data_IF_608350281007
#
_entry.id   IF_608350281007
#
_cell.length_a   1.000
_cell.length_b   1.000
_cell.length_c   1.000
_cell.angle_alpha   90.00
_cell.angle_beta   90.00
_cell.angle_gamma   90.00
#
_symmetry.space_group_name_H-M   'P 1'
#
loop_
_entity.id
_entity.type
_entity.pdbx_description
1 polymer ?
#
# COMPACT_ATOMS: atom_id res chain seq x y z
N UNK A 1 -13.36 -17.32 0.63
CA UNK A 1 -12.45 -16.48 0.18
C UNK A 1 -11.29 -15.78 1.11
N UNK A 2 -11.67 -16.36 2.99
CA UNK A 2 -10.94 -15.41 3.87
C UNK A 2 -10.01 -16.45 3.89
N UNK A 3 -9.88 -17.13 3.21
CA UNK A 3 -8.68 -18.71 4.09
C UNK A 3 -7.30 -18.01 3.72
N UNK A 4 -7.49 -17.25 2.54
CA UNK A 4 -6.08 -16.58 2.37
C UNK A 4 -5.45 -15.86 3.05
N UNK A 5 -6.08 -14.97 3.87
CA UNK A 5 -5.65 -14.03 4.99
C UNK A 5 -5.75 -14.89 6.54
N UNK A 6 -5.62 -16.31 6.77
CA UNK A 6 -5.41 -17.04 7.67
C UNK A 6 -4.18 -18.28 7.48
N UNK A 7 -4.06 -18.39 6.28
CA UNK A 7 -2.69 -19.37 5.92
C UNK A 7 -1.27 -18.85 6.30
N UNK A 8 -1.00 -19.34 6.94
CA UNK A 8 0.90 -18.72 7.17
C UNK A 8 1.39 -18.05 6.51
N UNK A 9 1.56 -19.35 5.13
CA UNK A 9 2.17 -18.74 4.45
C UNK A 9 1.91 -19.38 2.52
N UNK A 10 1.44 -18.61 1.76
CA UNK A 10 1.93 -19.35 0.30
C UNK A 10 2.55 -19.27 -0.49
N UNK A 11 3.08 -20.56 -1.23
CA UNK A 11 4.01 -21.16 -2.42
C UNK A 11 3.94 -20.82 -3.14
N UNK A 12 4.78 -20.17 -4.46
CA UNK A 12 4.43 -20.07 -5.29
C UNK A 12 5.35 -20.96 -6.31
N UNK A 13 5.25 -21.12 -7.31
CA UNK A 13 6.13 -21.84 -8.82
C UNK A 13 6.18 -20.87 -9.83
N UNK A 14 7.51 -19.89 -10.62
CA UNK A 14 7.13 -18.78 -11.35
C UNK A 14 7.97 -19.45 -12.62
N UNK A 15 7.14 -19.13 -13.99
CA UNK A 15 7.59 -19.88 -14.76
C UNK A 15 7.13 -18.63 -15.88
N UNK A 16 8.04 -19.01 -16.88
CA UNK A 16 8.63 -18.15 -17.79
C UNK A 16 7.15 -17.93 -18.81
N UNK A 17 6.51 -18.55 -19.28
CA UNK A 17 5.63 -19.20 -20.20
C UNK A 17 4.13 -20.19 -19.10
N UNK A 18 3.25 -20.18 -19.58
CA UNK A 18 2.04 -21.06 -19.29
C UNK A 18 2.45 -22.52 -19.72
N UNK A 19 3.08 -22.84 -20.50
CA UNK A 19 3.04 -24.19 -21.56
C UNK A 19 4.33 -24.98 -20.26
N UNK A 20 5.10 -24.70 -19.54
CA UNK A 20 5.66 -25.23 -18.20
C UNK A 20 5.15 -25.56 -17.38
N UNK A 21 4.12 -24.85 -16.95
CA UNK A 21 3.24 -25.28 -15.35
C UNK A 21 3.27 -26.40 -14.94
N UNK A 22 2.89 -27.77 -15.84
CA UNK A 22 2.38 -28.57 -15.07
C UNK A 22 3.94 -29.62 -14.51
N UNK A 23 5.23 -29.20 -14.81
CA UNK A 23 6.13 -29.86 -14.17
C UNK A 23 6.84 -28.71 -13.43
N UNK A 24 6.89 -28.71 -12.21
CA UNK A 24 7.43 -27.81 -11.24
C UNK A 24 9.00 -27.58 -11.09
N UNK A 25 9.51 -28.52 -11.95
CA UNK A 25 11.17 -28.35 -12.06
C UNK A 25 11.37 -27.66 -13.35
N UNK A 26 10.16 -27.07 -13.77
CA UNK A 26 10.61 -26.05 -15.32
C UNK A 26 10.17 -24.87 -14.48
N UNK A 27 9.88 -24.07 -12.80
CA UNK A 27 9.88 -23.38 -12.81
C UNK A 27 11.40 -22.75 -12.41
N UNK A 28 11.37 -20.98 -12.61
CA UNK A 28 12.33 -19.98 -12.88
C UNK A 28 12.37 -19.68 -11.26
N UNK A 29 11.99 -19.93 -10.27
CA UNK A 29 12.22 -20.11 -8.34
C UNK A 29 10.68 -20.61 -7.82
N UNK A 30 11.42 -20.87 -7.05
CA UNK A 30 10.04 -20.85 -5.63
C UNK A 30 10.07 -19.79 -5.19
N UNK A 31 8.74 -18.96 -5.22
CA UNK A 31 8.27 -17.90 -4.07
C UNK A 31 7.63 -18.17 -2.92
N UNK A 32 7.18 -17.22 -2.05
CA UNK A 32 6.00 -17.18 -0.81
C UNK A 32 5.33 -16.11 -1.26
N UNK A 33 4.18 -15.61 -0.77
CA UNK A 33 3.54 -14.43 -0.96
C UNK A 33 3.28 -14.38 0.60
N UNK A 34 3.78 -13.27 1.53
CA UNK A 34 3.48 -12.89 3.28
C UNK A 34 2.41 -11.99 3.03
N UNK A 35 2.28 -10.68 2.12
CA UNK A 35 0.90 -9.72 1.55
C UNK A 35 0.70 -9.87 0.59
N UNK A 36 -0.12 -9.08 -0.14
CA UNK A 36 -0.72 -9.53 -1.19
C UNK A 36 0.46 -8.38 -2.22
N UNK A 37 1.46 -7.57 -1.70
CA UNK A 37 2.79 -7.00 -1.93
C UNK A 37 4.13 -6.79 -1.83
N UNK A 38 4.12 -8.06 -0.60
CA UNK A 38 5.32 -8.57 -0.04
C UNK A 38 5.50 -9.87 -0.88
N UNK A 39 6.40 -10.36 -1.38
CA UNK A 39 6.76 -11.49 -1.79
C UNK A 39 7.97 -11.56 -1.90
N UNK A 40 8.88 -12.91 -1.94
CA UNK A 40 9.74 -13.15 -1.85
C UNK A 40 10.61 -14.43 -2.85
N UNK A 41 11.55 -14.75 -3.48
CA UNK A 41 12.46 -15.75 -3.82
C UNK A 41 12.91 -16.48 -3.27
N UNK A 42 12.95 -17.79 -3.15
CA UNK A 42 14.07 -18.72 -2.47
C UNK A 42 15.30 -18.53 -3.08
N UNK A 43 16.09 -18.45 -2.63
CA UNK A 43 17.69 -18.46 -3.68
C UNK A 43 18.26 -19.49 -3.18
N UNK A 44 18.07 -20.23 -2.23
CA UNK A 44 19.01 -21.80 -1.97
C UNK A 44 19.12 -21.19 -0.45
N UNK A 45 19.21 -22.44 0.20
CA UNK A 45 20.10 -22.65 1.49
C UNK A 45 19.29 -22.24 3.10
N UNK A 46 18.15 -21.70 2.54
CA UNK A 46 17.45 -21.20 3.39
C UNK A 46 17.08 -19.55 3.49
N UNK A 47 17.68 -19.22 2.37
CA UNK A 47 17.77 -17.85 1.95
C UNK A 47 16.12 -17.56 1.36
N UNK A 48 15.63 -16.08 1.69
CA UNK A 48 14.54 -15.83 1.03
C UNK A 48 15.00 -14.13 0.49
N UNK A 49 14.67 -13.72 -0.12
CA UNK A 49 15.44 -12.27 -0.52
C UNK A 49 13.80 -11.58 -1.23
N UNK A 50 13.58 -10.27 -0.93
CA UNK A 50 12.31 -9.33 -1.76
C UNK A 50 12.67 -9.88 -3.10
N UNK A 51 11.16 -9.60 -3.36
CA UNK A 51 10.98 -10.23 -5.40
C UNK A 51 9.82 -8.89 -5.28
N UNK A 52 9.59 -8.81 -7.02
CA UNK A 52 8.63 -8.67 -7.26
C UNK A 52 8.02 -9.61 -8.59
N UNK A 53 8.45 -10.68 -8.83
CA UNK A 53 8.07 -11.44 -9.58
C UNK A 53 6.51 -11.85 -9.86
N UNK A 54 5.87 -12.20 -8.46
CA UNK A 54 4.76 -12.65 -8.56
C UNK A 54 3.49 -11.07 -9.02
N UNK A 55 4.14 -10.30 -8.80
CA UNK A 55 3.42 -9.08 -8.52
C UNK A 55 3.48 -8.52 -9.89
N UNK A 56 4.66 -8.48 -10.88
CA UNK A 56 5.18 -8.33 -12.11
C UNK A 56 4.02 -9.33 -13.01
N UNK A 57 3.94 -10.47 -12.81
CA UNK A 57 3.11 -10.93 -13.58
C UNK A 57 1.75 -11.15 -13.76
N UNK A 58 1.05 -10.11 -13.09
CA UNK A 58 -0.14 -8.98 -13.11
C UNK A 58 -0.17 -8.16 -14.22
N UNK A 59 0.88 -7.17 -14.81
CA UNK A 59 1.46 -6.68 -15.77
C UNK A 59 1.16 -7.08 -16.90
N UNK A 60 0.47 -5.95 -17.94
CA UNK A 60 -0.30 -6.45 -19.27
C UNK A 60 0.93 -7.10 -20.52
N UNK A 61 2.20 -6.56 -19.88
CA UNK A 61 3.16 -6.93 -20.91
C UNK A 61 4.05 -7.97 -20.31
N UNK A 62 3.77 -9.06 -18.74
CA UNK A 62 4.30 -10.12 -18.58
C UNK A 62 4.12 -11.47 -19.35
N UNK A 63 4.86 -11.87 -19.75
CA UNK A 63 4.46 -13.69 -20.06
C UNK A 63 5.16 -14.55 -18.71
N UNK A 64 5.88 -14.19 -17.94
CA UNK A 64 5.69 -15.12 -16.62
C UNK A 64 3.52 -15.45 -16.19
N UNK A 65 4.13 -16.98 -15.88
CA UNK A 65 2.49 -17.21 -14.90
C UNK A 65 3.55 -17.75 -13.65
N UNK A 66 2.45 -18.00 -12.72
CA UNK A 66 2.41 -18.77 -11.45
C UNK A 66 1.59 -19.98 -11.55
N UNK A 67 1.47 -20.95 -9.96
CA UNK A 67 0.76 -21.53 -9.54
C UNK A 67 1.50 -21.71 -7.84
N UNK A 68 0.09 -22.38 -7.69
CA UNK A 68 0.50 -22.85 -6.00
C UNK A 68 0.99 -23.86 -5.94
N UNK A 69 1.88 -24.32 -5.09
CA UNK A 69 2.53 -25.59 -5.14
C UNK A 69 2.17 -26.10 -3.72
N UNK A 70 2.07 -27.26 -4.00
CA UNK A 70 2.15 -28.33 -2.78
C UNK A 70 2.71 -28.48 -2.06
N UNK A 71 2.92 -29.15 -0.49
CA UNK A 71 4.05 -29.53 0.22
C UNK A 71 5.59 -30.36 -0.80
N UNK A 72 5.00 -31.15 -1.36
CA UNK A 72 5.82 -32.12 -1.99
C UNK A 72 6.95 -31.44 -2.79
N UNK A 73 5.71 -30.31 -3.96
CA UNK A 73 6.61 -29.41 -5.03
C UNK A 73 7.56 -28.10 -4.25
N UNK A 74 7.39 -28.02 -3.18
CA UNK A 74 7.73 -27.37 -1.99
C UNK A 74 9.35 -27.19 -1.94
N UNK A 75 9.09 -28.82 -1.58
CA UNK A 75 10.06 -29.48 -1.01
C UNK A 75 11.28 -29.69 -2.19
N UNK A 76 10.18 -29.84 -3.21
CA UNK A 76 11.45 -30.41 -4.65
C UNK A 76 11.97 -28.85 -5.00
N UNK A 77 11.35 -28.12 -4.96
CA UNK A 77 11.92 -26.62 -5.55
C UNK A 77 12.88 -26.02 -4.43
N UNK A 78 12.81 -26.32 -3.54
CA UNK A 78 13.71 -26.09 -2.28
C UNK A 78 15.19 -27.06 -2.96
N UNK A 79 14.81 -27.93 -2.97
CA UNK A 79 15.97 -28.72 -2.92
C UNK A 79 16.65 -28.29 -4.38
N UNK A 80 16.14 -28.21 -5.80
CA UNK A 80 16.56 -27.38 -6.47
C UNK A 80 17.19 -26.45 -6.44
N UNK A 81 16.59 -25.21 -6.11
CA UNK A 81 17.48 -24.06 -5.48
C UNK A 81 18.18 -24.20 -4.52
N UNK A 82 18.54 -25.13 -3.54
CA UNK A 82 20.02 -25.22 -3.09
C UNK A 82 20.73 -25.93 -3.89
N UNK A 83 20.36 -26.54 -4.25
CA UNK A 83 21.44 -27.48 -5.46
C UNK A 83 22.44 -26.22 -6.28
N UNK A 84 21.51 -25.48 -6.84
CA UNK A 84 21.76 -24.50 -7.67
C UNK A 84 22.25 -23.34 -7.33
N UNK A 85 22.04 -23.04 -5.74
CA UNK A 85 22.42 -21.29 -4.81
C UNK A 85 23.66 -21.35 -4.66
N UNK A 86 24.10 -19.80 -4.67
CA UNK A 86 25.56 -19.59 -4.51
C UNK A 86 25.55 -20.54 -2.68
N UNK A 87 26.52 -20.84 -2.83
CA UNK A 87 26.68 -21.40 -1.30
C UNK A 87 26.84 -20.47 -0.09
N UNK A 88 26.67 -20.82 1.29
CA UNK A 88 26.19 -20.01 2.47
C UNK A 88 27.29 -19.26 2.78
N UNK A 89 26.41 -17.75 2.62
CA UNK A 89 27.25 -16.36 3.23
C UNK A 89 27.40 -16.87 4.60
N UNK A 90 28.74 -16.53 4.74
CA UNK A 90 29.14 -16.94 6.85
C UNK A 90 28.53 -15.66 7.31
N UNK A 91 28.30 -15.91 8.25
CA UNK A 91 28.48 -14.99 10.08
C UNK A 91 28.56 -13.94 9.55
N UNK A 92 26.64 -13.07 9.83
CA UNK A 92 27.21 -11.50 9.67
C UNK A 92 27.48 -11.07 11.64
N UNK A 93 28.74 -10.84 11.71
CA UNK A 93 29.26 -10.20 12.54
C UNK A 93 28.79 -8.65 12.80
N UNK A 94 28.05 -8.40 13.92
CA UNK A 94 28.32 -7.23 14.79
C UNK A 94 27.39 -6.22 14.19
N UNK A 95 25.88 -6.49 14.56
CA UNK A 95 24.83 -5.38 14.36
C UNK A 95 24.29 -5.18 15.94
N UNK A 96 24.82 -4.19 17.09
CA UNK A 96 24.17 -4.10 17.90
C UNK A 96 23.03 -2.77 17.77
N UNK A 97 22.22 -3.30 18.62
CA UNK A 97 21.12 -2.53 18.33
C UNK A 97 19.15 -2.39 18.14
N UNK A 98 19.49 -3.67 17.44
CA UNK A 98 17.90 -4.09 16.66
C UNK A 98 17.40 -5.39 17.54
N UNK A 99 18.02 -5.89 18.67
CA UNK A 99 17.66 -6.95 19.31
C UNK A 99 17.74 -8.06 18.26
N UNK A 100 16.89 -8.97 18.80
CA UNK A 100 17.27 -10.95 17.91
C UNK A 100 15.85 -11.30 17.81
N UNK A 101 16.39 -12.10 16.61
CA UNK A 101 14.88 -13.29 16.56
C UNK A 101 15.67 -14.58 16.92
N UNK A 102 14.48 -15.16 17.57
CA UNK A 102 14.38 -15.92 18.30
C UNK A 102 13.47 -17.67 17.72
N UNK A 103 14.31 -19.00 17.63
CA UNK A 103 14.21 -19.62 16.54
C UNK A 103 14.15 -20.94 17.76
N UNK A 104 12.74 -21.96 17.19
CA UNK A 104 12.42 -23.31 18.11
C UNK A 104 13.98 -24.19 18.23
N UNK A 105 14.33 -24.26 16.55
CA UNK A 105 15.10 -25.04 16.43
C UNK A 105 16.76 -24.57 15.31
N UNK A 106 18.01 -24.96 15.16
CA UNK A 106 18.55 -24.47 14.83
C UNK A 106 18.32 -24.45 13.63
N UNK A 107 18.03 -25.22 13.48
CA UNK A 107 17.55 -25.94 11.32
C UNK A 107 16.80 -24.52 10.67
N UNK A 108 16.11 -23.64 11.72
CA UNK A 108 15.15 -22.64 11.66
C UNK A 108 15.83 -21.28 11.40
N UNK A 109 16.98 -20.93 11.54
CA UNK A 109 17.85 -20.17 11.85
C UNK A 109 18.44 -19.22 10.53
N UNK A 110 18.43 -20.43 9.25
CA UNK A 110 18.69 -20.07 7.96
C UNK A 110 17.27 -18.88 7.19
N UNK A 111 15.89 -19.18 8.06
CA UNK A 111 15.43 -18.91 7.41
C UNK A 111 14.41 -17.44 8.39
N UNK A 112 15.70 -16.40 8.46
CA UNK A 112 14.60 -15.30 9.62
C UNK A 112 13.27 -15.46 9.74
N UNK A 113 12.49 -15.38 9.42
CA UNK A 113 10.85 -15.47 9.60
C UNK A 113 10.25 -16.70 9.68
N UNK A 114 11.20 -17.79 10.19
CA UNK A 114 10.74 -18.87 11.22
C UNK A 114 11.14 -18.65 12.89
N UNK A 115 11.14 -17.53 12.62
CA UNK A 115 11.57 -16.84 14.47
C UNK A 115 10.08 -17.01 14.85
N UNK A 116 10.23 -17.80 15.98
CA UNK A 116 8.99 -17.36 16.82
C UNK A 116 8.79 -16.39 17.62
N UNK A 117 9.65 -15.31 18.04
CA UNK A 117 9.61 -14.65 18.72
C UNK A 117 10.87 -13.69 17.96
N UNK A 118 10.74 -11.97 18.59
CA UNK A 118 11.71 -10.87 17.94
C UNK A 118 11.77 -10.32 19.62
N UNK A 119 12.85 -10.33 20.29
CA UNK A 119 13.00 -9.82 21.37
C UNK A 119 14.46 -8.76 22.06
N UNK A 120 14.31 -7.78 22.74
CA UNK A 120 15.19 -6.99 22.57
C UNK A 120 16.70 -8.02 23.86
N UNK A 121 15.97 -8.66 24.61
CA UNK A 121 17.56 -9.23 25.70
C UNK A 121 17.20 -10.53 24.76
N UNK A 122 18.12 -11.73 24.97
CA UNK A 122 18.13 -13.05 25.16
C UNK A 122 17.94 -13.53 26.91
N UNK A 123 17.00 -14.69 26.93
CA UNK A 123 16.85 -15.44 28.00
C UNK A 123 17.18 -16.86 27.73
N UNK A 124 17.70 -17.56 29.35
CA UNK A 124 18.70 -18.47 28.95
C UNK A 124 17.98 -19.53 27.92
N UNK A 125 16.36 -19.60 27.79
CA UNK A 125 15.81 -20.39 27.17
C UNK A 125 15.64 -19.65 25.53
N UNK A 126 16.27 -19.01 25.36
CA UNK A 126 16.73 -18.75 23.49
C UNK A 126 18.13 -19.17 23.05
N UNK A 127 17.73 -20.34 22.62
CA UNK A 127 19.53 -21.43 22.57
C UNK A 127 19.38 -20.77 21.57
N UNK A 128 18.55 -20.28 20.14
CA UNK A 128 18.58 -21.02 18.99
C UNK A 128 18.79 -19.04 18.69
N UNK A 129 19.46 -17.94 18.54
CA UNK A 129 18.70 -16.76 17.93
C UNK A 129 19.93 -15.95 17.16
N UNK A 130 19.36 -14.99 16.56
CA UNK A 130 20.46 -13.92 15.59
C UNK A 130 20.14 -13.03 16.02
N UNK A 131 21.19 -12.12 15.73
CA UNK A 131 20.99 -10.33 16.21
C UNK A 131 20.66 -10.08 14.87
N UNK A 132 19.64 -8.94 14.79
CA UNK A 132 18.83 -8.05 14.02
C UNK A 132 19.53 -6.72 13.83
N UNK A 133 19.36 -6.30 12.85
CA UNK A 133 19.60 -4.70 11.95
C UNK A 133 18.10 -3.90 12.77
N UNK A 134 18.34 -2.78 13.46
CA UNK A 134 16.86 -2.07 13.64
C UNK A 134 15.77 -2.20 12.30
N UNK A 135 15.88 -1.83 11.27
CA UNK A 135 15.22 -2.04 10.00
C UNK A 135 14.83 -3.58 9.94
N UNK A 136 15.47 -4.57 10.36
CA UNK A 136 14.90 -6.05 10.06
C UNK A 136 14.11 -6.52 11.44
N UNK A 137 14.05 -5.97 12.36
CA UNK A 137 13.60 -6.07 13.96
C UNK A 137 11.99 -5.73 13.26
N UNK A 138 12.05 -4.40 13.21
CA UNK A 138 10.25 -4.02 12.69
C UNK A 138 9.43 -4.92 11.88
N UNK A 139 10.20 -5.22 10.56
CA UNK A 139 9.35 -5.85 9.44
C UNK A 139 9.01 -7.78 10.40
N UNK A 140 10.47 -8.24 10.87
CA UNK A 140 10.02 -9.50 11.74
C UNK A 140 9.50 -9.48 12.32
N UNK A 141 9.04 -8.84 13.58
CA UNK A 141 7.98 -8.44 14.78
C UNK A 141 7.04 -8.48 13.81
N UNK A 142 6.24 -7.61 12.68
CA UNK A 142 5.17 -7.75 12.31
C UNK A 142 5.04 -9.11 11.51
N UNK A 143 5.94 -9.76 10.52
CA UNK A 143 5.37 -10.97 10.07
C UNK A 143 5.35 -11.88 11.33
N UNK A 144 5.71 -12.04 12.59
CA UNK A 144 6.17 -13.20 13.68
C UNK A 144 4.40 -12.83 14.64
N UNK A 145 4.21 -11.17 14.61
CA UNK A 145 2.74 -11.20 14.84
C UNK A 145 1.71 -11.64 14.13
N UNK A 146 2.04 -11.03 12.70
CA UNK A 146 0.88 -11.69 11.81
C UNK A 146 0.84 -13.47 11.99
N UNK A 147 1.60 -14.24 12.32
CA UNK A 147 1.83 -15.32 11.97
C UNK A 147 1.25 -16.06 13.22
N UNK A 148 1.55 -15.33 14.43
CA UNK A 148 0.99 -15.84 15.68
C UNK A 148 -1.01 -15.46 15.68
N UNK A 149 -1.22 -14.41 15.12
CA UNK A 149 -2.72 -13.79 14.91
C UNK A 149 -3.06 -14.88 13.84
N UNK A 150 -2.68 -15.31 12.70
CA UNK A 150 -3.32 -16.04 11.91
C UNK A 150 -3.76 -17.47 12.39
N UNK A 151 -2.78 -17.84 13.27
CA UNK A 151 -3.09 -19.27 14.18
C UNK A 151 -3.97 -19.36 15.19
N UNK A 152 -4.05 -18.49 15.59
CA UNK A 152 -5.15 -18.16 16.46
C UNK A 152 -6.43 -17.37 16.46
N UNK A 153 -6.70 -17.23 15.05
CA UNK A 153 -7.96 -16.37 14.28
C UNK A 153 -8.94 -17.15 14.64
N UNK A 154 -10.02 -17.04 15.12
CA UNK A 154 -11.18 -17.61 15.33
C UNK A 154 -12.43 -16.62 15.07
N UNK A 155 -13.69 -17.31 14.16
CA UNK A 155 -15.03 -16.41 13.84
C UNK A 155 -15.58 -15.94 15.13
N UNK A 156 -15.56 -14.10 15.53
CA UNK A 156 -16.20 -13.78 16.79
C UNK A 156 -17.79 -13.44 15.95
N UNK A 157 -18.89 -13.92 16.64
CA UNK A 157 -19.97 -13.32 16.33
C UNK A 157 -20.39 -13.68 14.65
N UNK A 158 -19.42 -14.94 14.41
CA UNK A 158 -20.29 -15.05 13.21
C UNK A 158 -19.06 -14.81 12.05
N UNK A 159 -18.04 -13.72 12.21
CA UNK A 159 -17.44 -13.02 11.46
C UNK A 159 -15.94 -13.18 12.06
N UNK A 160 -14.88 -12.99 10.74
CA UNK A 160 -13.48 -12.79 10.72
C UNK A 160 -13.25 -11.49 10.96
N UNK A 161 -12.63 -10.75 11.47
CA UNK A 161 -12.14 -9.42 11.78
C UNK A 161 -10.51 -9.30 11.50
N UNK A 162 -10.25 -8.15 10.43
CA UNK A 162 -9.02 -8.06 9.98
C UNK A 162 -9.00 -6.53 10.58
N UNK A 163 -7.76 -5.90 11.15
CA UNK A 163 -7.07 -4.84 11.43
C UNK A 163 -6.21 -4.57 10.08
N UNK A 164 -6.29 -3.18 9.17
CA UNK A 164 -5.69 -2.74 8.07
C UNK A 164 -4.37 -1.90 8.45
N UNK A 165 -3.21 -2.19 8.11
CA UNK A 165 -1.66 -1.61 8.31
C UNK A 165 -1.16 -0.83 6.92
N UNK A 166 -0.80 0.23 6.62
CA UNK A 166 -0.45 0.77 5.62
C UNK A 166 1.32 0.01 5.39
N UNK A 167 1.96 -0.48 6.75
CA UNK A 167 3.04 -1.34 6.72
C UNK A 167 2.89 -2.47 7.41
N UNK A 168 3.43 -3.90 6.96
CA UNK A 168 3.94 -5.01 7.78
C UNK A 168 4.57 -4.73 8.98
N UNK A 169 5.81 -3.39 9.20
CA UNK A 169 6.42 -3.25 10.40
C UNK A 169 4.98 -2.71 11.27
N UNK A 170 4.57 -2.04 11.42
CA UNK A 170 3.01 -1.78 12.15
C UNK A 170 2.36 -2.68 12.88
N UNK A 171 2.43 -3.94 12.35
CA UNK A 171 1.57 -4.93 12.63
C UNK A 171 1.56 -5.11 13.77
N UNK A 172 2.80 -5.17 14.73
CA UNK A 172 3.32 -5.22 16.32
C UNK A 172 2.32 -4.84 17.05
N UNK A 173 2.04 -3.69 16.33
CA UNK A 173 1.00 -2.65 17.45
C UNK A 173 -0.48 -2.49 16.61
N UNK A 174 -1.55 -2.94 17.07
CA UNK A 174 -2.78 -2.93 16.97
C UNK A 174 -3.32 -1.05 16.89
N UNK A 175 -2.81 -0.59 17.59
CA UNK A 175 -3.58 0.71 17.68
C UNK A 175 -2.94 1.74 16.49
N UNK A 176 -1.59 1.31 15.34
CA UNK A 176 -1.51 1.73 14.09
C UNK A 176 -2.18 1.40 12.78
N UNK A 177 -3.55 0.54 13.30
CA UNK A 177 -3.98 0.14 12.28
C UNK A 177 -4.74 1.49 11.66
N UNK A 178 -4.59 1.49 10.31
CA UNK A 178 -6.11 2.28 10.05
C UNK A 178 -7.31 2.19 9.69
N UNK A 179 -7.55 0.87 9.49
CA UNK A 179 -9.04 0.09 9.25
C UNK A 179 -9.38 -1.03 10.11
N UNK A 180 -10.63 -1.20 10.46
CA UNK A 180 -10.97 -2.17 10.74
C UNK A 180 -12.35 -3.06 9.74
N UNK A 181 -12.04 -4.59 9.56
CA UNK A 181 -12.89 -4.34 8.53
C UNK A 181 -13.38 -6.11 8.45
N UNK A 182 -14.34 -6.85 8.21
CA UNK A 182 -14.83 -7.76 8.46
C UNK A 182 -15.56 -8.60 7.27
N UNK A 183 -15.62 -9.70 7.34
CA UNK A 183 -16.17 -10.61 6.57
C UNK A 183 -17.16 -11.55 6.47
N UNK A 184 -18.37 -12.22 6.71
CA UNK A 184 -18.46 -13.65 7.47
C UNK A 184 -17.60 -14.68 7.40
N UNK A 185 -18.15 -15.52 8.31
CA UNK A 185 -17.02 -16.78 8.44
C UNK A 185 -17.28 -17.80 7.78
N UNK A 186 -19.28 -18.24 7.06
CA UNK A 186 -19.67 -18.64 6.05
C UNK A 186 -18.51 -18.51 4.59
N UNK A 187 -17.89 -17.55 4.46
CA UNK A 187 -17.34 -16.82 3.61
C UNK A 187 -18.08 -16.92 1.81
N UNK A 188 -19.40 -16.78 1.90
CA UNK A 188 -20.22 -16.42 0.90
C UNK A 188 -20.89 -15.02 1.13
N UNK A 189 -20.82 -13.95 2.15
CA UNK A 189 -20.79 -12.54 2.49
C UNK A 189 -20.15 -11.74 2.02
N UNK A 190 -20.35 -10.31 1.84
CA UNK A 190 -19.73 -9.08 1.57
C UNK A 190 -18.58 -8.96 2.65
N UNK A 191 -17.29 -8.22 2.15
CA UNK A 191 -16.58 -7.54 3.00
C UNK A 191 -16.99 -6.25 3.96
N UNK A 192 -17.08 -5.63 5.25
CA UNK A 192 -17.56 -4.63 5.68
C UNK A 192 -16.96 -3.70 6.27
N UNK A 193 -16.71 -2.60 6.43
CA UNK A 193 -16.13 -1.74 7.01
C UNK A 193 -16.40 -0.81 8.12
N UNK A 194 -15.74 -1.12 9.40
CA UNK A 194 -16.30 -0.19 10.44
C UNK A 194 -16.25 1.02 10.60
N UNK A 195 -17.51 1.94 9.94
CA UNK A 195 -17.39 3.34 10.26
C UNK A 195 -17.29 3.81 11.69
N UNK A 196 -17.95 3.44 12.60
CA UNK A 196 -18.21 3.53 14.12
C UNK A 196 -18.39 1.92 15.02
N UNK A 197 -18.35 2.40 16.18
CA UNK A 197 -18.55 1.41 17.13
C UNK A 197 -20.13 1.24 16.71
N UNK A 198 -20.63 -0.42 16.70
CA UNK A 198 -21.56 -1.01 16.09
C UNK A 198 -22.37 -0.51 14.89
N UNK A 199 -21.79 0.51 13.60
CA UNK A 199 -21.77 0.32 12.58
C UNK A 199 -20.89 0.03 11.55
N UNK A 200 -21.46 -1.00 10.62
CA UNK A 200 -20.29 -1.46 10.00
C UNK A 200 -21.47 -1.51 8.22
N UNK A 201 -20.29 -1.27 7.42
CA UNK A 201 -20.93 -0.87 6.29
C UNK A 201 -20.71 -1.62 4.73
N UNK A 202 -20.75 -1.54 3.89
CA UNK A 202 -20.87 -2.22 2.65
C UNK A 202 -19.08 -1.78 2.29
N UNK A 203 -18.40 -2.86 2.37
CA UNK A 203 -17.04 -2.23 2.02
C UNK A 203 -16.19 -3.10 1.20
N UNK A 204 -14.80 -3.49 0.85
CA UNK A 204 -13.88 -4.12 -0.44
C UNK A 204 -13.30 -5.42 0.59
N UNK A 205 -13.06 -6.28 -0.20
CA UNK A 205 -11.79 -7.23 0.36
C UNK A 205 -10.47 -6.69 -0.07
N UNK A 206 -9.82 -6.74 1.34
CA UNK A 206 -8.29 -6.03 1.03
C UNK A 206 -7.52 -6.44 0.19
N UNK A 207 -7.67 -6.76 -0.84
CA UNK A 207 -6.77 -7.32 -2.07
C UNK A 207 -5.72 -6.10 -1.84
N UNK A 208 -4.33 -6.66 -1.60
CA UNK A 208 -3.18 -5.72 -1.53
C UNK A 208 -2.97 -5.48 -0.60
N UNK A 209 -3.52 -5.24 0.77
CA UNK A 209 -3.50 -4.69 1.93
C UNK A 209 -2.85 -5.32 2.87
N UNK A 210 -1.80 -4.79 3.92
CA UNK A 210 -1.38 -5.69 5.28
C UNK A 210 -2.91 -5.59 6.10
N UNK A 211 -3.16 -7.07 6.62
CA UNK A 211 -4.10 -7.02 7.38
C UNK A 211 -3.77 -8.29 8.22
N UNK A 212 -4.18 -8.00 9.84
CA UNK A 212 -4.05 -8.52 10.85
C UNK A 212 -5.26 -9.25 10.99
N UNK A 213 -5.62 -10.66 11.13
CA UNK A 213 -6.89 -11.38 11.78
C UNK A 213 -6.87 -10.68 13.66
N UNK A 214 -7.94 -10.41 13.77
CA UNK A 214 -8.50 -9.67 15.11
C UNK A 214 -8.92 -10.77 16.05
N UNK A 215 -8.83 -11.10 17.04
CA UNK A 215 -9.48 -11.99 17.69
C UNK A 215 -10.78 -11.42 18.63
N UNK A 216 -11.43 -12.19 19.33
CA UNK A 216 -12.26 -11.67 20.32
C UNK A 216 -11.45 -10.66 21.81
N UNK A 217 -10.67 -11.07 22.08
CA UNK A 217 -9.43 -10.14 23.05
C UNK A 217 -9.41 -8.94 23.23
N UNK A 218 -9.07 -8.49 21.13
CA UNK A 218 -8.66 -7.64 20.67
C UNK A 218 -9.28 -6.60 19.68
N UNK A 219 -10.95 -7.11 19.86
CA UNK A 219 -11.49 -6.36 18.68
C UNK A 219 -11.95 -5.45 19.63
N UNK A 220 -12.25 -5.32 21.03
CA UNK A 220 -12.54 -3.87 22.01
C UNK A 220 -11.65 -2.79 21.25
N UNK A 221 -10.18 -3.36 21.57
CA UNK A 221 -9.16 -2.25 21.36
C UNK A 221 -9.07 -1.83 20.25
N UNK A 222 -9.25 -2.81 19.18
CA UNK A 222 -9.35 -2.32 17.36
C UNK A 222 -10.34 -1.45 17.32
N UNK A 223 -11.66 -1.83 18.11
CA UNK A 223 -12.76 -0.66 17.51
C UNK A 223 -12.60 0.68 18.44
N UNK A 224 -11.99 0.68 19.62
CA UNK A 224 -11.76 2.01 20.23
C UNK A 224 -10.66 2.63 19.73
N UNK A 225 -9.49 2.31 19.40
CA UNK A 225 -8.46 2.89 18.73
C UNK A 225 -9.08 3.45 17.39
N UNK A 226 -9.93 3.15 16.68
CA UNK A 226 -10.65 3.88 15.74
C UNK A 226 -11.55 4.74 16.14
N UNK A 227 -12.44 4.37 16.93
CA UNK A 227 -12.76 5.69 18.09
C UNK A 227 -12.52 7.13 17.79
N UNK A 228 -11.18 6.46 18.77
CA UNK A 228 -10.05 7.64 19.21
C UNK A 228 -9.12 8.47 18.21
N UNK A 229 -9.33 7.91 16.65
CA UNK A 229 -8.16 8.28 15.98
C UNK A 229 -8.77 10.27 15.70
N UNK A 230 -7.45 10.16 15.55
CA UNK A 230 -7.81 12.09 15.82
C UNK A 230 -8.48 11.79 14.47
N UNK A 231 -7.87 11.97 13.24
CA UNK A 231 -8.25 11.74 11.47
C UNK A 231 -8.36 10.18 11.17
N UNK A 232 -9.11 10.50 10.32
CA UNK A 232 -9.73 9.25 9.54
C UNK A 232 -9.94 9.24 7.93
N UNK A 233 -9.97 8.36 7.27
CA UNK A 233 -9.53 9.19 5.78
C UNK A 233 -10.55 7.78 4.81
N UNK A 234 -11.80 8.47 4.26
CA UNK A 234 -12.81 7.22 3.36
C UNK A 234 -12.62 7.54 2.40
N UNK A 235 -12.68 6.41 1.36
CA UNK A 235 -12.90 6.45 -0.23
C UNK A 235 -14.22 6.13 -0.58
N UNK A 236 -15.30 6.56 -0.70
CA UNK A 236 -16.44 6.18 -0.42
C UNK A 236 -17.05 6.34 -1.93
N UNK A 237 -17.51 4.90 -2.55
CA UNK A 237 -17.61 5.01 -3.71
C UNK A 237 -19.62 4.33 -4.42
N UNK A 238 -19.80 5.17 -5.31
CA UNK A 238 -21.50 5.78 -5.45
C UNK A 238 -21.51 4.13 -6.00
N UNK A 239 -21.31 3.25 -6.05
CA UNK A 239 -21.75 2.22 -7.04
C UNK A 239 -21.09 1.91 -8.01
N UNK A 240 -21.91 1.39 -9.11
CA UNK A 240 -21.07 1.36 -10.15
C UNK A 240 -21.77 2.82 -11.41
N UNK A 241 -22.01 3.84 -10.40
CA UNK A 241 -22.49 5.39 -10.83
C UNK A 241 -21.09 5.42 -11.89
N UNK A 242 -20.83 6.00 -13.59
CA UNK A 242 -19.84 6.25 -14.17
C UNK A 242 -20.45 8.17 -14.12
N UNK A 243 -19.45 8.79 -13.63
CA UNK A 243 -19.56 10.62 -14.20
C UNK A 243 -18.50 10.76 -15.06
N UNK A 244 -18.17 11.41 -16.31
CA UNK A 244 -17.62 11.88 -17.10
C UNK A 244 -16.48 10.50 -17.66
N UNK A 245 -16.98 9.56 -17.77
CA UNK A 245 -16.44 8.10 -18.10
C UNK A 245 -15.64 7.45 -16.67
N UNK A 246 -15.71 8.05 -15.69
CA UNK A 246 -14.89 7.77 -14.58
C UNK A 246 -16.26 7.14 -13.42
N UNK A 247 -15.59 5.90 -12.29
CA UNK A 247 -16.36 5.71 -11.34
C UNK A 247 -16.77 6.72 -10.34
N UNK A 248 -18.00 7.18 -10.04
CA UNK A 248 -18.25 8.42 -8.74
C UNK A 248 -17.69 7.66 -7.72
N UNK A 249 -16.88 8.87 -7.32
CA UNK A 249 -16.55 8.30 -5.51
C UNK A 249 -16.47 9.71 -4.60
N UNK A 250 -16.47 9.88 -3.98
CA UNK A 250 -16.29 10.92 -2.22
C UNK A 250 -15.09 10.59 -1.72
N UNK A 251 -13.87 11.08 -1.61
CA UNK A 251 -12.95 11.45 -0.05
C UNK A 251 -13.38 11.85 0.75
N UNK A 252 -13.62 11.56 2.27
CA UNK A 252 -14.06 12.09 3.02
C UNK A 252 -12.40 11.96 4.06
N UNK A 253 -12.30 13.18 5.11
CA UNK A 253 -11.60 13.60 6.03
C UNK A 253 -12.73 13.69 7.27
N UNK A 254 -12.54 12.26 8.11
CA UNK A 254 -13.12 12.68 9.35
C UNK A 254 -11.99 13.20 10.28
N UNK A 255 -12.43 14.33 11.01
CA UNK A 255 -11.50 15.09 12.29
C UNK A 255 -12.36 15.28 13.34
N UNK A 256 -12.42 14.15 14.25
CA UNK A 256 -13.80 14.07 15.43
C UNK A 256 -15.12 13.41 15.27
N UNK A 257 -16.48 13.78 15.17
CA UNK A 257 -17.20 13.78 14.54
C UNK A 257 -17.34 14.64 13.27
N UNK A 258 -16.80 15.66 12.36
CA UNK A 258 -16.69 16.27 11.43
C UNK A 258 -16.61 15.46 10.46
N UNK A 259 -17.32 15.88 9.50
CA UNK A 259 -16.81 14.88 7.85
C UNK A 259 -16.40 15.96 6.77
N UNK A 260 -15.45 16.26 6.01
CA UNK A 260 -15.06 17.17 5.32
C UNK A 260 -15.07 15.99 3.21
N UNK A 261 -15.46 16.43 2.66
CA UNK A 261 -14.78 16.32 1.70
C UNK A 261 -14.20 17.30 0.52
N UNK A 262 -13.71 16.38 -0.66
CA UNK A 262 -13.01 17.94 -1.33
C UNK A 262 -13.92 18.95 -2.02
N UNK A 263 -12.97 19.80 -1.92
CA UNK A 263 -13.87 21.27 -2.41
C UNK A 263 -12.71 22.05 -3.64
N UNK A 264 -12.04 21.35 -4.99
CA UNK A 264 -11.31 21.86 -5.40
C UNK A 264 -9.89 21.47 -4.85
N UNK A 265 -9.40 22.01 -4.50
CA UNK A 265 -7.81 22.37 -3.30
C UNK A 265 -8.16 21.98 -1.84
N UNK A 266 -9.42 22.59 -1.63
CA UNK A 266 -9.88 22.89 -0.58
C UNK A 266 -10.87 21.47 0.33
N UNK A 267 -11.11 21.74 1.50
CA UNK A 267 -12.32 21.24 2.21
C UNK A 267 -13.46 22.01 2.28
N UNK A 268 -14.68 21.11 2.38
CA UNK A 268 -16.15 21.41 2.60
C UNK A 268 -16.83 20.57 3.14
N UNK A 269 -17.55 20.78 4.09
CA UNK A 269 -18.11 19.54 4.98
C UNK A 269 -19.25 18.92 3.97
N UNK A 270 -19.39 17.68 4.41
CA UNK A 270 -20.47 16.68 4.10
C UNK A 270 -20.94 15.83 5.25
N UNK A 271 -22.39 15.55 4.64
CA UNK A 271 -22.53 14.37 5.28
C UNK A 271 -22.73 12.93 4.63
N UNK A 272 -21.93 12.90 3.24
CA UNK A 272 -22.05 11.71 2.57
C UNK A 272 -21.55 10.13 3.52
N UNK A 273 -21.18 10.13 4.80
CA UNK A 273 -21.27 8.97 5.66
C UNK A 273 -22.59 8.42 6.26
N UNK A 274 -23.34 9.96 6.29
CA UNK A 274 -24.64 9.65 7.09
C UNK A 274 -25.35 9.28 5.81
N UNK A 275 -25.59 9.29 4.88
CA UNK A 275 -26.51 9.25 4.03
C UNK A 275 -25.71 7.71 2.74
N UNK A 276 -25.49 7.21 3.20
CA UNK A 276 -25.18 6.11 2.35
C UNK A 276 -26.33 5.16 1.64
N UNK A 277 -26.02 4.93 0.57
CA UNK A 277 -27.34 4.31 -0.15
C UNK A 277 -27.01 3.22 -0.63
N UNK A 278 -28.21 2.07 -0.68
CA UNK A 278 -27.90 0.51 -0.91
C UNK A 278 -26.60 0.76 -2.38
N UNK A 279 -25.29 -0.55 -2.18
CA UNK A 279 -25.06 -0.80 -3.42
C UNK A 279 -23.74 0.38 -3.25
N UNK A 280 -23.84 1.24 -2.35
CA UNK A 280 -22.34 2.44 -2.24
C UNK A 280 -21.65 1.39 -1.28
N UNK A 281 -20.13 1.67 -1.30
CA UNK A 281 -19.12 1.42 -0.57
C UNK A 281 -18.26 1.74 -0.20
N UNK A 282 -17.74 1.64 1.19
CA UNK A 282 -16.53 2.73 1.84
C UNK A 282 -15.49 1.63 1.98
N UNK A 283 -14.07 2.51 1.40
CA UNK A 283 -13.07 1.90 2.13
C UNK A 283 -12.21 2.92 3.22
N UNK A 284 -11.73 2.13 4.41
CA UNK A 284 -10.82 3.60 5.08
C UNK A 284 -9.47 3.00 4.61
N UNK A 285 -8.84 4.40 4.35
CA UNK A 285 -7.42 4.78 3.62
C UNK A 285 -6.62 4.70 5.17
N UNK A 286 -5.22 4.22 4.90
CA UNK A 286 -4.43 5.12 5.55
C UNK A 286 -3.92 6.54 5.03
N UNK A 287 -3.34 7.17 5.81
CA UNK A 287 -2.69 8.67 5.19
C UNK A 287 -2.01 8.67 4.15
N UNK A 288 -1.35 7.79 3.51
CA UNK A 288 -0.41 7.53 2.46
C UNK A 288 -1.52 7.50 0.93
N UNK A 289 -2.20 6.41 1.32
CA UNK A 289 -3.44 6.37 -0.16
C UNK A 289 -4.05 7.19 0.09
N UNK A 290 -4.87 8.09 1.00
CA UNK A 290 -5.56 9.25 1.13
C UNK A 290 -4.63 9.87 0.48
N UNK A 291 -3.74 10.44 0.70
CA UNK A 291 -2.80 11.26 -0.11
C UNK A 291 -3.11 10.83 -1.76
N UNK A 292 -2.35 9.93 -1.97
CA UNK A 292 -2.47 9.85 -3.54
C UNK A 292 -3.77 9.74 -3.96
N UNK A 293 -4.96 9.07 -3.58
CA UNK A 293 -6.13 9.30 -4.18
C UNK A 293 -6.49 10.93 -4.13
N UNK A 294 -6.56 11.57 -2.85
CA UNK A 294 -6.54 13.16 -2.98
C UNK A 294 -6.21 13.99 -4.34
N UNK A 295 -4.82 13.16 -4.50
CA UNK A 295 -4.00 14.12 -5.27
C UNK A 295 -4.45 13.50 -7.07
N UNK A 296 -5.40 12.57 -7.14
CA UNK A 296 -5.49 12.03 -8.56
C UNK A 296 -6.62 12.56 -8.58
N UNK A 297 -7.82 12.77 -7.54
CA UNK A 297 -9.01 13.73 -7.40
C UNK A 297 -8.59 14.94 -8.13
N UNK A 298 -7.76 15.76 -7.63
CA UNK A 298 -6.95 17.07 -8.13
C UNK A 298 -7.40 17.12 -8.94
N UNK A 299 -6.13 16.16 -10.07
CA UNK A 299 -5.43 16.17 -10.88
C UNK A 299 -7.00 16.22 -12.42
N UNK A 300 -7.31 15.30 -11.83
CA UNK A 300 -9.06 14.22 -12.83
C UNK A 300 -9.60 15.39 -12.99
N UNK A 301 -10.34 16.25 -11.81
CA UNK A 301 -11.43 17.15 -11.71
C UNK A 301 -10.88 18.22 -12.80
N UNK A 302 -9.26 19.16 -12.14
CA UNK A 302 -8.90 19.97 -12.62
C UNK A 302 -8.69 19.98 -14.34
N UNK A 303 -7.90 18.57 -14.70
CA UNK A 303 -7.86 17.97 -16.19
C UNK A 303 -9.01 18.42 -17.28
N UNK A 304 -10.24 17.76 -16.24
CA UNK A 304 -11.68 17.81 -17.19
C UNK A 304 -11.99 19.74 -16.78
N UNK A 305 -12.10 20.08 -15.34
CA UNK A 305 -12.70 21.53 -15.59
C UNK A 305 -11.57 22.67 -16.64
N UNK A 306 -10.57 22.22 -17.52
CA UNK A 306 -9.18 22.74 -18.07
C UNK A 306 -9.67 22.49 -19.96
N UNK A 307 -10.42 21.33 -19.84
CA UNK A 307 -9.83 20.85 -21.42
C UNK A 307 -10.47 21.42 -21.86
N UNK A 308 -9.94 21.31 -23.20
CA UNK A 308 -10.21 22.28 -24.77
C UNK A 308 -9.83 23.38 -24.03
N UNK A 309 -9.15 24.02 -23.12
CA UNK A 309 -8.80 25.82 -23.42
C UNK A 309 -7.70 26.13 -24.17
N UNK A 310 -7.29 26.64 -24.69
CA UNK A 310 -5.80 27.13 -25.56
C UNK A 310 -4.78 26.95 -24.88
N UNK A 311 -4.68 27.00 -23.79
CA UNK A 311 -3.22 26.30 -22.94
C UNK A 311 -3.91 25.50 -22.04
N UNK A 312 -2.91 24.35 -21.80
CA UNK A 312 -2.67 23.61 -20.93
C UNK A 312 -1.45 24.23 -19.60
N UNK A 313 -2.08 24.87 -18.58
CA UNK A 313 -1.17 25.30 -18.05
C UNK A 313 -0.99 24.35 -16.67
N UNK A 314 0.15 24.11 -15.97
CA UNK A 314 0.85 23.12 -14.86
C UNK A 314 1.17 24.26 -14.02
N UNK A 315 1.00 24.19 -13.17
CA UNK A 315 1.99 24.67 -11.47
C UNK A 315 2.66 23.42 -11.69
N UNK A 316 4.24 23.52 -11.04
CA UNK A 316 5.11 22.23 -10.55
C UNK A 316 5.69 23.05 -9.15
N UNK A 317 5.78 21.75 -8.44
CA UNK A 317 5.56 21.39 -7.19
C UNK A 317 7.28 20.07 -6.83
N UNK A 318 7.71 20.37 -6.24
CA UNK A 318 8.60 19.45 -5.67
C UNK A 318 8.03 17.89 -4.88
N UNK A 319 7.03 18.86 -3.90
CA UNK A 319 6.27 17.27 -3.30
C UNK A 319 5.10 17.05 -3.76
N UNK A 320 4.41 15.97 -3.73
CA UNK A 320 2.86 15.74 -3.63
C UNK A 320 2.30 16.54 -2.80
N UNK A 321 2.43 16.69 -1.56
CA UNK A 321 1.65 17.28 -0.59
C UNK A 321 1.21 18.77 -0.92
N UNK A 322 2.51 19.46 -1.86
CA UNK A 322 2.25 20.64 -2.01
C UNK A 322 1.34 21.49 -3.10
N UNK A 323 0.97 20.65 -3.81
CA UNK A 323 -0.21 21.34 -4.61
C UNK A 323 -1.28 21.01 -4.45
N UNK A 324 -1.43 21.56 -3.04
CA UNK A 324 -2.90 21.58 -2.45
C UNK A 324 -2.49 23.50 -1.63
N UNK A 325 -1.61 23.75 -2.00
CA UNK A 325 -1.15 25.14 -1.58
C UNK A 325 -0.38 26.22 -2.52
N UNK A 326 -0.69 26.66 -3.74
CA UNK A 326 -0.34 27.27 -4.86
C UNK A 326 0.71 28.25 -4.46
N UNK A 327 0.73 28.79 -3.09
CA UNK A 327 2.24 29.21 -2.70
C UNK A 327 3.42 28.78 -3.15
N UNK A 328 3.25 27.39 -3.09
CA UNK A 328 4.59 26.66 -3.36
C UNK A 328 4.77 25.98 -4.30
N UNK A 329 4.12 26.76 -5.14
CA UNK A 329 4.67 26.35 -6.57
C UNK A 329 6.02 26.41 -6.91
N UNK A 330 6.58 25.69 -7.79
CA UNK A 330 8.12 25.88 -7.48
C UNK A 330 8.14 26.51 -9.09
N UNK A 331 7.94 26.47 -10.17
CA UNK A 331 7.57 26.92 -11.46
C UNK A 331 6.38 26.63 -12.23
N UNK A 332 5.94 27.61 -13.35
CA UNK A 332 4.85 27.31 -14.32
C UNK A 332 5.41 26.76 -15.60
N UNK A 333 4.72 25.73 -15.67
CA UNK A 333 4.42 25.20 -17.20
C UNK A 333 3.26 25.48 -17.94
N UNK A 334 3.34 25.28 -19.59
CA UNK A 334 2.25 25.18 -20.33
C UNK A 334 2.79 23.56 -21.32
N UNK A 335 2.22 22.86 -21.44
CA UNK A 335 2.06 21.74 -22.12
C UNK A 335 1.55 22.13 -23.49
N UNK A 336 2.16 21.28 -24.27
CA UNK A 336 2.60 22.09 -25.72
C UNK A 336 1.46 20.67 -26.20
N UNK A 337 0.50 20.76 -27.36
CA UNK A 337 0.01 20.14 -27.78
C UNK A 337 0.26 19.22 -29.07
N UNK A 338 1.23 18.43 -28.73
CA UNK A 338 2.08 17.01 -29.34
C UNK A 338 1.79 15.81 -28.92
N UNK A 339 1.01 14.92 -30.23
CA UNK A 339 0.06 13.96 -29.36
C UNK A 339 1.12 12.77 -29.45
N UNK A 340 2.54 12.74 -29.35
CA UNK A 340 3.73 12.09 -29.44
C UNK A 340 4.46 12.28 -28.72
N UNK A 341 5.21 12.99 -28.09
CA UNK A 341 5.34 13.26 -26.90
C UNK A 341 5.27 14.35 -26.00
N UNK A 342 5.59 13.97 -24.69
CA UNK A 342 5.48 15.03 -23.36
C UNK A 342 6.24 16.41 -23.62
N UNK A 343 5.82 17.40 -24.49
CA UNK A 343 6.70 18.95 -24.46
C UNK A 343 6.27 19.66 -23.27
N UNK A 344 6.79 20.29 -23.22
CA UNK A 344 6.58 21.74 -21.82
C UNK A 344 7.24 22.36 -22.03
N UNK A 345 6.82 24.18 -21.81
CA UNK A 345 7.74 25.12 -22.65
C UNK A 345 7.51 25.66 -20.35
N UNK A 346 8.67 26.31 -19.92
CA UNK A 346 8.70 26.97 -18.56
C UNK A 346 8.51 28.31 -18.73
N UNK A 347 7.76 28.86 -17.90
CA UNK A 347 7.44 30.47 -18.12
C UNK A 347 8.12 30.93 -17.16
N UNK A 348 9.38 31.87 -17.95
CA UNK A 348 10.18 32.86 -17.11
C UNK A 348 9.38 34.36 -17.24
N UNK A 349 10.57 35.08 -16.22
CA UNK A 349 9.86 36.75 -16.59
C UNK A 349 10.18 37.02 -18.16
N UNK A 350 10.95 36.88 -18.54
CA UNK A 350 11.15 37.05 -20.02
C UNK A 350 10.35 36.30 -21.02
N UNK A 351 9.77 35.54 -20.52
CA UNK A 351 9.02 34.98 -21.89
C UNK A 351 8.96 32.84 -21.35
N UNK A 352 8.52 32.19 -22.58
CA UNK A 352 8.29 30.68 -22.63
C UNK A 352 9.77 30.18 -23.08
N UNK A 353 10.17 29.33 -22.29
CA UNK A 353 11.06 28.84 -22.76
C UNK A 353 11.12 26.92 -22.93
N UNK A 354 11.39 26.27 -24.01
CA UNK A 354 10.96 24.95 -24.10
C UNK A 354 11.97 24.54 -23.22
N UNK A 355 11.39 23.13 -22.85
CA UNK A 355 12.36 22.48 -21.90
C UNK A 355 11.47 20.57 -22.10
N UNK A 356 12.79 19.89 -22.18
CA UNK A 356 12.97 18.35 -22.57
C UNK A 356 12.70 17.53 -20.97
N UNK A 357 12.06 16.83 -21.04
CA UNK A 357 12.18 16.02 -19.76
C UNK A 357 12.17 16.33 -18.44
N UNK A 358 12.06 17.36 -17.89
CA UNK A 358 12.22 18.02 -16.39
C UNK A 358 10.84 17.45 -15.58
N UNK A 359 9.65 17.36 -16.15
CA UNK A 359 8.76 17.43 -15.71
C UNK A 359 8.30 16.05 -14.80
N UNK A 360 9.16 14.79 -15.39
CA UNK A 360 8.80 13.99 -15.04
C UNK A 360 9.15 12.99 -13.27
N UNK A 361 9.96 13.94 -12.71
CA UNK A 361 10.56 14.48 -11.13
C UNK A 361 10.04 14.67 -10.48
N UNK A 362 8.62 15.41 -10.99
CA UNK A 362 7.80 16.51 -10.39
C UNK A 362 6.70 16.57 -10.17
N UNK A 363 6.21 17.31 -9.70
CA UNK A 363 4.41 16.89 -9.04
C UNK A 363 3.86 17.89 -10.14
N UNK A 364 2.91 17.49 -10.75
CA UNK A 364 2.48 19.05 -11.62
C UNK A 364 0.90 18.83 -11.29
N UNK A 365 -0.23 20.22 -11.09
CA UNK A 365 -1.40 20.60 -10.92
C UNK A 365 -1.60 21.48 -12.58
N UNK A 366 -2.85 20.96 -13.25
CA UNK A 366 -3.45 21.49 -14.02
C UNK A 366 -3.70 22.78 -13.87
N UNK A 367 -3.81 23.78 -13.82
CA UNK A 367 -4.29 25.79 -13.43
C UNK A 367 -4.82 26.27 -14.35
N UNK A 368 -5.76 27.32 -13.96
CA UNK A 368 -6.38 27.90 -14.53
C UNK A 368 -5.62 29.11 -15.25
N UNK A 369 -6.19 30.00 -16.41
CA UNK A 369 -5.49 31.09 -16.63
C UNK A 369 -5.53 32.28 -15.76
N UNK A 370 -6.18 32.06 -14.86
CA UNK A 370 -6.70 33.50 -13.85
C UNK A 370 -5.79 33.10 -12.68
N UNK A 371 -5.34 31.61 -12.47
CA UNK A 371 -4.46 31.01 -11.52
C UNK A 371 -3.20 31.19 -11.84
N UNK A 372 -2.82 31.33 -13.33
CA UNK A 372 -1.29 31.10 -14.04
C UNK A 372 -1.30 32.64 -13.74
N UNK A 373 -1.70 33.58 -13.89
CA UNK A 373 -1.81 35.24 -14.27
C UNK A 373 -1.27 35.40 -12.43
N UNK A 374 -1.80 35.22 -11.56
CA UNK A 374 -1.99 35.20 -10.39
C UNK A 374 -0.27 34.85 -9.80
N UNK A 375 -0.52 33.94 -10.13
CA UNK A 375 1.32 33.05 -9.82
C UNK A 375 2.41 33.68 -10.81
N UNK A 376 2.02 34.22 -11.55
CA UNK A 376 3.16 34.71 -12.65
C UNK A 376 3.49 36.85 -12.31
N UNK A 377 2.69 36.92 -12.03
CA UNK A 377 2.54 38.09 -11.46
C UNK A 377 3.42 37.99 -9.65
N UNK A 378 3.04 37.02 -8.89
CA UNK A 378 3.99 37.31 -7.32
C UNK A 378 5.20 37.11 -8.10
N UNK A 379 5.37 36.71 -8.78
CA UNK A 379 6.86 35.99 -8.65
C UNK A 379 7.28 37.20 -9.70
N UNK A 380 6.90 38.05 -10.22
CA UNK A 380 7.73 39.19 -11.36
C UNK A 380 8.10 40.39 -9.79
N UNK A 381 6.80 40.23 -8.75
CA UNK A 381 7.58 41.18 -7.73
C UNK A 381 9.02 40.67 -6.96
N UNK A 382 8.87 39.52 -6.71
CA UNK A 382 9.88 38.81 -6.25
C UNK A 382 11.18 39.17 -6.73
N UNK A 383 11.47 38.87 -7.88
CA UNK A 383 12.33 39.07 -9.40
C UNK A 383 13.02 40.26 -8.69
N UNK A 384 12.29 41.53 -8.65
CA UNK A 384 12.55 43.13 -8.23
C UNK A 384 12.82 43.44 -7.09
N UNK A 385 13.24 42.53 -6.19
CA UNK A 385 13.46 42.78 -4.71
C UNK A 385 15.22 42.29 -4.37
N UNK A 386 15.84 42.20 -5.43
CA UNK A 386 17.54 42.28 -5.73
C UNK A 386 18.06 43.16 -5.88
#
# INVERSE_FOLDING_TARGET
MFELYLADYRYFALFEDGRGMSDVGNAKGLYRSISAHDEQKYVGHGVWTRSNGLSKTGDRDSYDDYREVSAAELERLRQLADDSGPAKHEQRDGFEGGGFAVFRHEADMVDLRSAYAVVDELLPEHRYALSLAPFERDGLAGIVALLAARRRAEPVAGHYYFAEFERLGDVADLNRAHALIRCPSSGDGEWETCLREGAWVLGKEPRGRVVLPVGRDDLDRAIRGRETAEVRYFDVWHGLAIKGGYYSHDLVRRTGSVDETLDGLGWQHTDVLGRLEPGWWVIELGERHFRSARYVAAIKGRAQAFRGRAHDYQAVFRKGDDVYELGNVLFLAKRLPNPYELEYELWTPDGWRPTSQLLLEYTTLPISEEEFQRLAASRRSQGNSL
#
